data_IF_947087030786
#
_entry.id   IF_947087030786
#
_cell.length_a   1.000
_cell.length_b   1.000
_cell.length_c   1.000
_cell.angle_alpha   90.00
_cell.angle_beta   90.00
_cell.angle_gamma   90.00
#
_symmetry.space_group_name_H-M   'P 1'
#
loop_
_entity.id
_entity.type
_entity.pdbx_description
1 polymer ?
#
# COMPACT_ATOMS: atom_id res chain seq x y z
N UNK A 1 22.06 -14.09 21.76
CA UNK A 1 21.06 -14.58 22.63
C UNK A 1 21.76 -13.08 23.75
N UNK A 2 20.18 -12.37 23.96
CA UNK A 2 20.48 -11.56 24.97
C UNK A 2 20.57 -11.60 26.04
N UNK A 3 21.16 -11.96 27.73
CA UNK A 3 21.07 -12.32 28.91
C UNK A 3 20.97 -10.94 29.42
N UNK A 4 20.20 -10.54 30.61
CA UNK A 4 19.72 -9.92 31.32
C UNK A 4 20.47 -10.48 32.60
N UNK A 5 21.57 -9.77 33.30
CA UNK A 5 22.73 -10.44 34.52
C UNK A 5 22.46 -9.46 35.87
N UNK A 6 21.69 -9.64 36.95
CA UNK A 6 22.13 -9.22 37.91
C UNK A 6 23.01 -9.78 38.79
N UNK A 7 23.96 -8.99 38.94
CA UNK A 7 24.98 -9.30 40.18
C UNK A 7 25.36 -8.07 40.57
N UNK A 8 26.09 -8.51 41.89
CA UNK A 8 26.18 -8.00 43.11
C UNK A 8 27.63 -7.62 42.52
N UNK A 9 28.11 -6.66 42.58
CA UNK A 9 29.33 -5.63 42.65
C UNK A 9 30.53 -5.82 43.70
N UNK A 10 31.37 -5.56 43.85
CA UNK A 10 32.45 -5.79 44.76
C UNK A 10 32.30 -4.61 46.24
N UNK A 11 31.43 -3.11 45.80
CA UNK A 11 30.97 -2.62 46.84
C UNK A 11 29.69 -3.08 47.22
N UNK A 12 29.04 -3.67 47.17
CA UNK A 12 27.88 -4.44 47.86
C UNK A 12 26.76 -3.99 46.72
N UNK A 13 26.69 -3.30 45.41
CA UNK A 13 25.60 -2.55 45.35
C UNK A 13 25.30 -3.72 44.14
N UNK A 14 23.81 -3.94 43.39
CA UNK A 14 23.12 -4.62 42.64
C UNK A 14 23.10 -3.93 41.17
N UNK A 15 24.23 -4.72 40.20
CA UNK A 15 24.47 -4.00 39.17
C UNK A 15 23.52 -5.35 38.14
N UNK A 16 22.80 -4.32 36.57
CA UNK A 16 22.47 -4.87 36.18
C UNK A 16 23.03 -5.15 34.57
N UNK A 17 23.55 -6.17 34.35
CA UNK A 17 24.68 -5.80 33.24
C UNK A 17 23.72 -6.84 31.99
N UNK A 18 23.49 -6.14 30.40
CA UNK A 18 23.13 -6.91 29.42
C UNK A 18 24.63 -7.47 28.88
N UNK A 19 24.63 -8.80 28.42
CA UNK A 19 25.28 -9.58 27.67
C UNK A 19 24.74 -10.51 26.57
N UNK A 20 25.79 -10.11 26.03
CA UNK A 20 25.24 -11.02 24.36
C UNK A 20 25.98 -12.43 24.90
N UNK A 21 25.29 -13.45 24.81
CA UNK A 21 26.22 -15.15 25.00
C UNK A 21 25.31 -16.13 24.32
N UNK A 22 25.69 -17.07 23.41
CA UNK A 22 25.21 -18.14 23.05
C UNK A 22 24.06 -18.60 24.07
N UNK A 23 24.82 -19.02 25.19
CA UNK A 23 23.87 -20.10 26.34
C UNK A 23 23.90 -19.05 27.60
N UNK A 24 23.44 -19.66 28.68
CA UNK A 24 23.45 -18.90 30.12
C UNK A 24 24.81 -18.65 30.65
N UNK A 25 25.14 -20.37 30.57
CA UNK A 25 26.63 -20.52 31.14
C UNK A 25 27.92 -19.71 30.41
N UNK A 26 27.41 -19.06 28.90
CA UNK A 26 28.74 -17.69 28.70
C UNK A 26 28.28 -16.52 29.58
N UNK A 27 27.24 -16.26 29.39
CA UNK A 27 27.15 -15.38 30.21
C UNK A 27 27.19 -14.88 31.73
N UNK A 28 26.86 -16.18 32.53
CA UNK A 28 27.60 -16.51 33.95
C UNK A 28 29.00 -16.17 33.88
N UNK A 29 29.88 -16.73 33.03
CA UNK A 29 31.07 -16.69 32.84
C UNK A 29 32.03 -14.99 32.44
N UNK A 30 31.15 -14.73 31.49
CA UNK A 30 31.47 -13.04 30.78
C UNK A 30 30.82 -12.03 31.86
N UNK A 31 30.15 -12.13 32.87
CA UNK A 31 29.93 -11.34 34.24
C UNK A 31 31.15 -11.67 35.40
N UNK A 32 31.03 -12.59 35.79
CA UNK A 32 32.14 -12.59 36.73
C UNK A 32 33.79 -12.57 36.06
N UNK A 33 34.10 -12.45 34.73
CA UNK A 33 35.12 -12.04 34.18
C UNK A 33 35.26 -10.70 34.02
N UNK A 34 34.04 -10.02 34.32
CA UNK A 34 33.86 -8.56 34.82
C UNK A 34 34.16 -7.90 36.09
N UNK A 35 34.16 -9.37 36.95
CA UNK A 35 34.09 -8.54 38.34
C UNK A 35 33.31 -8.44 39.46
N UNK A 36 31.94 -9.25 38.36
CA UNK A 36 30.67 -9.01 39.35
C UNK A 36 29.97 -10.47 39.33
N UNK A 37 29.23 -10.44 40.61
CA UNK A 37 29.08 -11.98 41.03
C UNK A 37 27.72 -12.32 40.59
N UNK A 38 27.29 -12.81 39.60
CA UNK A 38 25.75 -12.71 38.88
C UNK A 38 25.41 -13.96 39.74
N UNK A 39 24.11 -13.10 40.46
CA UNK A 39 22.81 -13.72 41.22
C UNK A 39 21.65 -14.41 40.24
N UNK A 40 21.40 -13.35 39.93
CA UNK A 40 20.31 -14.06 38.54
C UNK A 40 20.46 -13.52 36.93
N UNK A 41 20.12 -14.42 36.28
CA UNK A 41 20.58 -14.83 34.78
C UNK A 41 19.36 -14.78 34.62
N UNK A 42 18.55 -14.05 33.70
CA UNK A 42 17.17 -13.75 32.84
C UNK A 42 17.94 -13.92 31.22
N UNK A 43 17.15 -15.21 30.71
CA UNK A 43 17.12 -14.56 29.50
C UNK A 43 15.82 -14.00 28.85
N UNK A 44 16.36 -12.66 28.31
CA UNK A 44 15.17 -11.62 27.64
C UNK A 44 14.73 -12.50 26.56
N UNK A 45 14.00 -13.02 26.46
CA UNK A 45 12.58 -13.54 25.10
C UNK A 45 12.58 -11.98 24.80
N UNK A 46 13.34 -11.76 23.75
CA UNK A 46 13.10 -10.66 22.94
C UNK A 46 11.17 -10.82 23.07
N UNK A 47 10.18 -10.71 23.30
CA UNK A 47 8.80 -9.70 22.92
C UNK A 47 9.35 -8.86 21.97
N UNK A 48 9.10 -9.43 20.95
CA UNK A 48 9.27 -8.54 19.55
C UNK A 48 7.87 -7.16 20.45
N UNK A 49 8.09 -6.36 20.98
CA UNK A 49 7.68 -5.32 21.05
C UNK A 49 7.76 -5.24 19.71
N UNK A 50 6.70 -5.22 19.24
CA UNK A 50 6.43 -4.42 17.66
C UNK A 50 7.53 -2.92 17.65
N UNK A 51 8.35 -3.16 16.92
CA UNK A 51 9.32 -2.14 17.00
C UNK A 51 8.63 -0.55 16.47
N UNK A 52 7.91 0.05 17.08
CA UNK A 52 7.40 1.82 16.20
C UNK A 52 9.08 2.21 16.54
N UNK A 53 9.99 1.65 16.06
CA UNK A 53 10.90 1.91 15.40
C UNK A 53 10.07 2.70 14.34
N UNK A 54 10.44 4.26 14.06
CA UNK A 54 10.22 5.08 13.03
C UNK A 54 10.32 3.92 11.95
N UNK A 55 9.21 3.83 10.64
CA UNK A 55 9.98 3.16 9.65
C UNK A 55 10.75 3.80 9.20
N UNK A 56 12.04 3.58 9.25
CA UNK A 56 13.27 4.00 8.90
C UNK A 56 12.96 4.38 7.50
N UNK A 57 12.92 6.00 7.18
CA UNK A 57 12.64 6.42 6.24
C UNK A 57 12.63 5.93 4.79
N UNK A 58 12.13 4.73 4.30
CA UNK A 58 12.11 4.36 3.03
C UNK A 58 13.25 4.83 1.82
N UNK A 59 14.10 5.07 1.33
CA UNK A 59 14.37 5.66 0.36
C UNK A 59 13.38 5.80 -1.04
N UNK A 60 13.18 6.87 -1.20
CA UNK A 60 12.39 7.26 -2.53
C UNK A 60 12.43 7.03 -3.71
N UNK A 61 13.27 5.49 -3.66
CA UNK A 61 13.45 4.82 -5.43
C UNK A 61 13.76 5.75 -6.12
N UNK A 62 12.17 6.30 -7.14
CA UNK A 62 12.15 6.90 -8.08
C UNK A 62 12.67 8.44 -7.57
N UNK A 63 12.57 8.69 -6.81
CA UNK A 63 13.31 10.32 -6.96
C UNK A 63 14.72 10.36 -6.45
N UNK A 64 15.14 9.04 -6.00
CA UNK A 64 16.55 8.79 -5.82
C UNK A 64 17.70 8.60 -7.27
N UNK A 65 16.94 7.73 -7.75
CA UNK A 65 16.85 7.36 -8.72
C UNK A 65 16.68 7.79 -10.54
N UNK A 66 15.87 9.13 -10.62
CA UNK A 66 15.80 10.49 -11.18
C UNK A 66 17.18 11.72 -10.95
N UNK A 67 17.34 11.33 -9.60
CA UNK A 67 18.20 12.51 -9.30
C UNK A 67 19.52 11.80 -9.49
N UNK A 68 20.16 10.19 -9.47
CA UNK A 68 21.06 9.84 -10.06
C UNK A 68 21.45 9.79 -11.52
N UNK A 69 20.26 9.51 -12.65
CA UNK A 69 20.16 10.07 -14.17
C UNK A 69 20.77 11.33 -14.26
N UNK A 70 20.14 12.06 -13.35
CA UNK A 70 20.96 13.94 -13.70
C UNK A 70 21.92 13.84 -13.78
N UNK A 71 22.70 13.50 -12.60
CA UNK A 71 24.26 13.86 -12.03
C UNK A 71 25.22 13.11 -12.93
N UNK A 72 24.68 11.66 -13.15
CA UNK A 72 25.33 10.83 -14.48
C UNK A 72 25.55 11.50 -15.82
N UNK A 73 24.61 12.02 -16.16
CA UNK A 73 23.81 13.31 -17.31
C UNK A 73 25.04 14.60 -17.85
N UNK A 74 24.86 14.86 -16.74
CA UNK A 74 25.84 16.29 -15.83
C UNK A 74 27.60 15.47 -16.29
N UNK A 75 27.62 14.43 -16.59
CA UNK A 75 28.89 14.11 -16.68
C UNK A 75 29.73 13.50 -15.21
N UNK A 76 29.29 13.64 -14.14
CA UNK A 76 29.55 12.79 -12.88
C UNK A 76 29.52 11.65 -13.06
N UNK A 77 30.98 10.90 -12.56
CA UNK A 77 30.89 9.75 -12.21
C UNK A 77 30.31 8.82 -11.73
N UNK A 78 29.58 7.91 -11.11
CA UNK A 78 28.68 7.37 -9.99
C UNK A 78 29.15 7.65 -8.71
N UNK A 79 30.61 7.30 -8.69
CA UNK A 79 30.78 7.88 -6.91
C UNK A 79 30.47 8.92 -6.33
N UNK A 80 30.85 10.20 -6.77
CA UNK A 80 30.66 11.49 -7.04
C UNK A 80 29.05 11.55 -6.93
N UNK A 81 28.25 11.07 -8.15
CA UNK A 81 26.99 10.91 -8.14
C UNK A 81 26.22 11.01 -6.87
N UNK A 82 26.76 9.78 -6.42
CA UNK A 82 26.06 9.35 -4.57
C UNK A 82 26.36 9.66 -3.85
N UNK A 83 28.13 10.26 -3.75
CA UNK A 83 28.08 11.19 -2.64
C UNK A 83 27.58 12.57 -2.67
N UNK A 84 27.42 13.29 -3.41
CA UNK A 84 26.55 14.36 -3.25
C UNK A 84 24.65 13.98 -2.84
N UNK A 85 24.65 12.88 -3.59
CA UNK A 85 23.09 12.74 -3.06
C UNK A 85 23.34 12.65 -1.62
N UNK A 86 24.36 11.48 -1.18
CA UNK A 86 24.15 11.10 0.54
C UNK A 86 24.69 12.25 1.30
N UNK A 87 25.20 13.47 0.95
CA UNK A 87 25.00 14.22 1.28
C UNK A 87 24.07 15.60 1.17
N UNK A 88 23.23 15.67 0.36
CA UNK A 88 22.01 16.50 -0.08
C UNK A 88 20.79 15.71 0.82
N UNK A 89 20.85 14.17 1.61
CA UNK A 89 20.04 13.43 1.69
C UNK A 89 19.49 14.09 3.24
N UNK A 90 18.68 14.33 4.49
CA UNK A 90 18.66 14.60 5.45
C UNK A 90 17.42 13.91 6.30
N UNK A 91 16.93 12.54 5.45
CA UNK A 91 16.74 11.53 5.91
C UNK A 91 17.30 10.54 6.62
N UNK A 92 17.79 10.52 7.68
CA UNK A 92 18.56 9.42 8.13
C UNK A 92 18.89 8.32 7.80
N UNK A 93 17.73 7.49 7.84
CA UNK A 93 17.18 6.14 6.91
C UNK A 93 17.83 5.93 5.91
N UNK A 94 17.38 6.83 4.97
CA UNK A 94 17.99 7.25 3.95
C UNK A 94 18.85 7.28 3.27
N UNK A 95 19.99 8.11 3.74
CA UNK A 95 21.31 8.80 3.61
C UNK A 95 22.23 7.55 3.70
N UNK A 96 21.98 6.57 5.28
CA UNK A 96 22.38 5.59 5.58
C UNK A 96 22.39 4.66 4.66
N UNK A 97 21.33 4.67 3.68
CA UNK A 97 21.32 3.78 2.41
C UNK A 97 22.01 4.02 1.77
N UNK A 98 22.17 5.24 1.10
CA UNK A 98 23.09 5.53 0.08
C UNK A 98 24.26 5.57 0.60
N UNK A 99 24.95 5.82 1.70
CA UNK A 99 26.34 5.27 2.34
C UNK A 99 26.83 3.65 2.26
N UNK A 100 25.44 2.35 2.63
CA UNK A 100 25.85 1.43 2.15
C UNK A 100 26.38 1.44 0.77
N UNK A 101 25.46 1.90 -0.01
CA UNK A 101 26.03 1.45 -1.16
C UNK A 101 27.41 2.09 -1.37
N UNK A 102 27.39 3.00 -1.53
CA UNK A 102 29.15 3.71 -1.30
C UNK A 102 30.05 2.92 -1.10
N UNK A 103 29.85 2.60 0.38
CA UNK A 103 31.14 1.48 1.09
C UNK A 103 30.98 0.77 -0.04
N UNK A 104 30.19 -0.27 -0.48
CA UNK A 104 30.03 -1.55 -1.36
C UNK A 104 31.01 -1.09 -2.83
N UNK A 105 30.43 -0.37 -3.94
CA UNK A 105 30.97 0.13 -4.55
C UNK A 105 32.32 0.84 -4.79
N UNK A 106 33.15 1.13 -3.24
CA UNK A 106 34.46 1.50 -3.04
C UNK A 106 35.13 0.52 -2.84
N UNK A 107 34.52 -0.65 -2.54
CA UNK A 107 35.13 -2.05 -2.43
C UNK A 107 35.40 -2.76 -3.57
N UNK A 108 34.80 -1.96 -4.98
CA UNK A 108 34.51 -2.72 -6.22
C UNK A 108 32.90 -3.90 -6.33
N UNK A 109 32.53 -3.53 -5.67
CA UNK A 109 31.18 -4.51 -5.82
C UNK A 109 30.42 -3.58 -7.19
N UNK A 110 29.70 -4.61 -7.98
CA UNK A 110 28.79 -3.96 -9.04
C UNK A 110 27.62 -3.22 -8.58
N UNK A 111 27.12 -1.78 -8.77
CA UNK A 111 25.80 -1.42 -8.63
C UNK A 111 24.98 -2.32 -8.09
N UNK A 112 24.53 -3.21 -8.47
CA UNK A 112 23.58 -4.20 -9.03
C UNK A 112 23.59 -4.77 -7.71
N UNK A 113 24.53 -5.36 -7.79
CA UNK A 113 24.92 -6.23 -6.18
C UNK A 113 24.98 -5.37 -4.55
N UNK A 114 25.53 -3.77 -5.14
CA UNK A 114 25.39 -3.08 -4.24
C UNK A 114 24.24 -2.69 -3.80
N UNK A 115 23.13 -2.67 -4.72
CA UNK A 115 21.73 -2.50 -4.58
C UNK A 115 20.80 -3.95 -4.05
N UNK A 116 20.74 -4.95 -4.39
CA UNK A 116 20.47 -5.57 -3.76
C UNK A 116 20.41 -6.20 -2.48
N UNK A 117 22.06 -5.66 -2.10
CA UNK A 117 22.24 -6.21 -0.43
C UNK A 117 22.22 -5.30 0.15
N UNK A 118 21.79 -3.80 -0.26
CA UNK A 118 21.89 -2.81 0.65
C UNK A 118 20.50 -2.31 1.84
N UNK A 119 19.81 -3.28 1.82
CA UNK A 119 18.69 -3.57 2.06
C UNK A 119 17.38 -2.15 2.30
N UNK A 120 18.01 -0.94 1.42
CA UNK A 120 17.27 0.18 1.32
C UNK A 120 15.93 -0.41 0.66
N UNK A 121 15.79 -1.79 0.22
CA UNK A 121 14.33 -1.94 -0.33
C UNK A 121 13.73 -1.84 -2.24
N UNK A 122 15.38 -1.80 -2.85
CA UNK A 122 15.10 -1.36 -4.59
C UNK A 122 14.69 -2.39 -5.06
N UNK A 123 13.47 -2.29 -5.79
CA UNK A 123 13.00 -3.29 -6.62
C UNK A 123 13.61 -3.97 -7.15
N UNK A 124 13.47 -5.00 -7.39
CA UNK A 124 14.14 -6.66 -7.95
C UNK A 124 14.18 -5.73 -9.58
N UNK A 125 13.27 -5.30 -10.04
CA UNK A 125 13.34 -5.27 -11.62
C UNK A 125 14.51 -4.08 -11.71
N UNK A 126 14.82 -3.06 -11.58
CA UNK A 126 15.51 -1.92 -11.17
C UNK A 126 17.02 -2.17 -10.91
N UNK A 127 17.33 -3.45 -9.94
CA UNK A 127 18.39 -4.20 -9.82
C UNK A 127 18.43 -5.38 -10.96
N UNK A 128 17.42 -5.92 -11.71
CA UNK A 128 18.12 -6.52 -12.64
C UNK A 128 18.35 -6.00 -13.85
N UNK A 129 17.94 -4.54 -14.16
CA UNK A 129 18.35 -3.61 -15.52
C UNK A 129 19.05 -2.64 -15.65
N UNK A 130 19.49 -2.86 -13.84
CA UNK A 130 21.32 -2.01 -13.83
C UNK A 130 22.10 -3.49 -13.82
N UNK A 131 22.13 -4.42 -13.71
CA UNK A 131 22.77 -5.57 -13.86
C UNK A 131 23.35 -6.29 -15.05
N UNK A 132 21.56 -6.07 -16.05
CA UNK A 132 22.07 -6.42 -17.20
C UNK A 132 22.87 -5.07 -18.44
N UNK A 133 22.40 -3.73 -17.89
CA UNK A 133 23.02 -3.00 -18.27
C UNK A 133 24.73 -2.70 -18.00
N UNK A 134 24.91 -3.03 -16.50
CA UNK A 134 26.58 -3.27 -16.23
C UNK A 134 27.69 -3.97 -17.34
N UNK A 135 27.07 -4.50 -18.05
CA UNK A 135 27.14 -5.36 -18.91
C UNK A 135 27.49 -4.78 -20.27
N UNK A 136 27.04 -3.68 -20.56
CA UNK A 136 26.49 -3.30 -21.84
C UNK A 136 27.02 -1.67 -21.89
N UNK A 137 27.51 -1.30 -20.49
CA UNK A 137 27.90 0.02 -20.66
C UNK A 137 26.73 0.89 -20.27
N UNK A 138 25.48 0.57 -20.75
CA UNK A 138 24.31 1.30 -20.96
C UNK A 138 23.55 1.61 -19.63
N UNK A 139 24.52 2.47 -18.52
CA UNK A 139 23.75 2.50 -17.36
C UNK A 139 22.88 3.39 -17.03
N UNK A 140 23.13 4.80 -18.06
CA UNK A 140 22.07 5.71 -18.14
C UNK A 140 20.81 5.08 -18.70
N UNK A 141 21.03 4.79 -19.59
CA UNK A 141 19.52 3.77 -20.67
C UNK A 141 18.89 3.35 -19.38
N UNK A 142 19.32 2.41 -18.74
CA UNK A 142 18.85 1.74 -17.68
C UNK A 142 18.11 2.09 -16.78
N UNK A 143 18.61 3.10 -16.01
CA UNK A 143 17.99 4.43 -15.43
C UNK A 143 17.06 5.04 -15.74
N UNK A 144 16.92 5.67 -17.53
CA UNK A 144 16.06 5.91 -17.55
C UNK A 144 14.92 5.46 -18.33
N UNK A 145 14.85 4.16 -18.37
CA UNK A 145 13.70 3.17 -19.04
C UNK A 145 13.28 2.91 -17.28
N UNK A 146 13.81 2.13 -16.18
CA UNK A 146 13.19 2.82 -14.98
C UNK A 146 12.23 3.93 -14.35
N UNK A 147 13.15 5.05 -14.45
CA UNK A 147 12.41 6.31 -14.64
C UNK A 147 10.89 6.17 -15.27
N UNK A 148 11.05 5.69 -16.93
CA UNK A 148 9.77 5.89 -17.32
C UNK A 148 8.66 5.25 -17.38
N UNK A 149 9.33 4.03 -16.77
CA UNK A 149 9.04 2.97 -15.86
C UNK A 149 7.97 3.09 -14.58
N UNK A 150 8.55 3.38 -13.70
CA UNK A 150 8.20 3.66 -12.54
C UNK A 150 7.17 4.87 -12.22
N UNK A 151 7.53 6.60 -13.13
CA UNK A 151 6.81 7.33 -13.55
C UNK A 151 5.53 7.31 -13.74
N UNK A 152 4.99 6.23 -14.98
CA UNK A 152 3.51 5.83 -15.41
C UNK A 152 2.92 5.35 -14.57
N UNK A 153 3.47 4.47 -14.18
CA UNK A 153 3.00 3.43 -12.68
C UNK A 153 2.23 4.95 -11.46
N UNK A 154 3.74 5.00 -10.92
CA UNK A 154 2.72 6.12 -10.36
C UNK A 154 2.07 7.28 -10.67
N UNK A 155 1.86 7.36 -11.96
CA UNK A 155 0.88 8.73 -12.80
C UNK A 155 -0.46 7.86 -12.57
N UNK A 156 -1.03 6.73 -12.87
CA UNK A 156 -1.85 5.69 -12.85
C UNK A 156 -2.40 5.72 -11.67
N UNK A 157 -1.09 5.46 -10.41
CA UNK A 157 -1.85 5.39 -8.99
C UNK A 157 -2.07 6.58 -8.57
N UNK A 158 -1.93 7.82 -9.62
CA UNK A 158 -2.20 9.35 -8.33
C UNK A 158 -3.70 9.38 -8.90
N UNK A 159 -3.86 9.36 -10.02
CA UNK A 159 -5.30 9.08 -11.26
C UNK A 159 -6.02 8.16 -10.55
N UNK A 160 -5.74 7.04 -9.99
CA UNK A 160 -6.64 6.20 -8.86
C UNK A 160 -7.06 6.96 -7.78
N UNK A 161 -5.89 7.52 -7.17
CA UNK A 161 -6.28 8.06 -5.76
C UNK A 161 -7.19 8.95 -6.27
N UNK A 162 -6.57 10.14 -6.86
CA UNK A 162 -7.49 11.23 -7.36
C UNK A 162 -8.76 11.21 -7.19
N UNK A 163 -8.94 10.24 -8.18
CA UNK A 163 -10.84 9.72 -8.37
C UNK A 163 -11.48 9.59 -6.91
N UNK A 164 -10.83 8.86 -5.97
CA UNK A 164 -11.68 8.30 -5.01
C UNK A 164 -11.66 9.74 -3.88
N UNK A 165 -10.43 10.46 -3.95
CA UNK A 165 -10.72 11.46 -2.80
C UNK A 165 -12.29 12.61 -2.62
N UNK A 166 -13.00 12.74 -3.74
CA UNK A 166 -13.92 13.37 -3.99
C UNK A 166 -14.74 12.69 -3.79
N UNK A 167 -15.26 11.28 -3.75
CA UNK A 167 -16.19 10.46 -3.16
C UNK A 167 -16.13 10.33 -1.23
N UNK A 168 -14.95 9.99 -0.90
CA UNK A 168 -14.61 9.98 0.32
C UNK A 168 -14.96 11.37 1.42
N UNK A 169 -14.44 11.97 0.39
CA UNK A 169 -14.91 13.41 0.92
C UNK A 169 -16.29 13.99 1.32
N UNK A 170 -17.27 13.48 0.37
CA UNK A 170 -18.67 14.13 0.30
C UNK A 170 -19.31 13.02 1.63
N UNK A 171 -18.56 11.59 1.52
CA UNK A 171 -19.57 10.67 2.43
C UNK A 171 -18.55 11.42 3.98
N UNK A 172 -17.49 11.52 4.38
CA UNK A 172 -17.17 12.42 5.30
C UNK A 172 -17.99 13.25 5.85
N UNK A 173 -18.46 14.29 4.95
CA UNK A 173 -19.25 15.57 5.73
C UNK A 173 -20.98 15.09 5.58
N UNK A 174 -21.14 14.39 4.89
CA UNK A 174 -22.43 13.52 5.01
C UNK A 174 -22.82 13.28 6.33
N UNK A 175 -21.61 12.28 6.36
CA UNK A 175 -22.17 11.43 7.56
C UNK A 175 -22.01 12.83 8.81
N UNK A 176 -20.86 13.21 8.56
CA UNK A 176 -20.64 14.22 9.76
C UNK A 176 -21.80 15.02 9.83
N UNK A 177 -22.58 15.77 8.96
CA UNK A 177 -24.15 16.21 9.10
C UNK A 177 -24.72 15.15 9.41
N UNK A 178 -25.17 14.48 9.24
CA UNK A 178 -26.01 13.69 9.61
C UNK A 178 -26.06 12.62 11.43
N UNK A 179 -24.83 12.69 11.48
CA UNK A 179 -24.18 12.66 13.27
C UNK A 179 -24.56 13.66 14.01
N UNK A 180 -24.10 14.82 13.53
CA UNK A 180 -24.56 16.48 14.25
C UNK A 180 -26.11 16.02 14.23
N UNK A 181 -26.99 16.31 13.54
CA UNK A 181 -28.32 15.99 13.11
C UNK A 181 -28.88 15.31 14.24
N UNK A 182 -28.38 13.56 14.33
CA UNK A 182 -28.93 12.95 15.06
C UNK A 182 -28.80 12.99 16.82
N UNK A 183 -27.27 13.22 16.98
CA UNK A 183 -26.85 13.70 17.70
C UNK A 183 -26.85 14.91 18.95
N UNK A 184 -27.01 16.23 18.08
CA UNK A 184 -26.92 17.32 18.67
C UNK A 184 -28.77 17.62 18.36
N UNK A 185 -29.18 17.92 17.31
CA UNK A 185 -30.44 18.10 16.75
C UNK A 185 -31.85 17.41 17.40
N UNK A 186 -31.95 16.14 16.75
CA UNK A 186 -32.93 15.15 17.52
C UNK A 186 -33.33 15.14 18.99
N UNK A 187 -31.71 14.99 19.53
CA UNK A 187 -32.67 15.45 21.55
C UNK A 187 -32.97 16.53 21.67
N UNK A 188 -33.17 17.50 21.17
CA UNK A 188 -33.74 18.85 21.43
C UNK A 188 -35.14 18.86 21.15
N UNK A 189 -35.35 18.04 20.37
CA UNK A 189 -36.71 18.19 19.68
C UNK A 189 -37.46 16.92 20.06
N UNK A 190 -36.63 16.10 20.63
CA UNK A 190 -37.10 14.69 21.50
C UNK A 190 -37.78 15.42 23.04
N UNK A 191 -37.16 16.43 23.53
CA UNK A 191 -37.56 17.07 25.05
C UNK A 191 -39.40 17.80 25.02
N UNK A 192 -39.58 18.31 23.71
CA UNK A 192 -40.60 19.04 23.97
C UNK A 192 -41.84 17.76 23.23
N UNK A 193 -41.39 16.85 22.45
CA UNK A 193 -42.64 15.73 22.10
C UNK A 193 -42.81 15.16 23.55
N UNK A 194 -41.59 14.91 24.60
CA UNK A 194 -42.56 14.23 25.86
C UNK A 194 -43.55 15.00 26.40
N UNK A 195 -43.85 16.37 26.49
CA UNK A 195 -44.44 17.24 27.07
C UNK A 195 -45.84 17.16 26.27
N UNK A 196 -45.73 16.35 24.66
CA UNK A 196 -47.33 16.93 24.17
C UNK A 196 -47.91 15.80 24.50
N UNK A 197 -47.66 14.49 25.10
CA UNK A 197 -48.33 13.39 25.07
C UNK A 197 -49.26 11.93 23.98
N UNK A 198 -48.68 12.61 22.67
CA UNK A 198 -48.82 12.46 21.44
C UNK A 198 -48.33 11.26 21.28
N UNK A 199 -48.81 9.96 20.14
CA UNK A 199 -48.22 8.70 19.72
C UNK A 199 -47.32 9.07 18.46
N UNK A 200 -46.11 8.61 19.00
CA UNK A 200 -45.54 9.43 17.77
C UNK A 200 -45.19 7.77 16.76
N UNK A 201 -45.35 8.54 15.52
CA UNK A 201 -45.03 7.21 14.11
C UNK A 201 -43.92 6.19 14.74
N UNK A 202 -43.68 5.26 14.47
CA UNK A 202 -42.26 4.15 15.09
C UNK A 202 -41.20 4.64 14.27
N UNK A 203 -40.72 5.31 12.93
CA UNK A 203 -39.47 5.80 12.24
C UNK A 203 -39.24 6.89 13.39
N UNK A 204 -40.00 7.66 13.46
CA UNK A 204 -39.80 8.79 14.21
C UNK A 204 -39.54 8.65 16.09
N UNK A 205 -40.21 7.47 16.33
CA UNK A 205 -39.98 7.30 17.69
C UNK A 205 -38.01 6.67 17.49
N UNK A 206 -37.90 5.56 16.85
CA UNK A 206 -36.58 5.01 16.42
C UNK A 206 -35.65 5.78 16.16
N UNK A 207 -36.02 7.25 15.71
CA UNK A 207 -35.00 8.28 15.49
C UNK A 207 -34.90 9.28 16.82
N UNK A 208 -35.78 9.33 17.64
CA UNK A 208 -35.36 10.04 18.61
C UNK A 208 -35.07 8.74 20.03
N UNK A 209 -35.16 7.70 19.89
CA UNK A 209 -34.50 6.60 20.86
C UNK A 209 -32.54 6.63 20.54
N UNK A 210 -32.72 6.71 19.46
CA UNK A 210 -31.08 6.77 18.92
C UNK A 210 -30.29 8.10 19.61
N UNK A 211 -31.05 9.00 19.31
CA UNK A 211 -30.80 10.44 19.63
C UNK A 211 -30.54 10.89 20.72
N UNK A 212 -31.75 10.27 21.58
CA UNK A 212 -31.51 9.90 22.91
C UNK A 212 -30.33 9.28 23.74
N UNK A 213 -30.15 7.83 23.27
CA UNK A 213 -28.89 7.10 23.74
C UNK A 213 -27.45 7.93 23.44
N UNK A 214 -27.71 8.22 22.72
CA UNK A 214 -26.02 9.21 21.80
C UNK A 214 -26.22 10.76 22.49
N UNK A 215 -27.31 11.05 23.12
CA UNK A 215 -27.26 12.51 23.71
C UNK A 215 -27.05 12.04 25.29
N UNK A 216 -27.20 11.36 25.99
CA UNK A 216 -27.58 10.62 27.39
C UNK A 216 -25.93 10.56 27.80
N UNK A 217 -25.26 9.61 26.42
CA UNK A 217 -23.66 9.52 26.86
C UNK A 217 -23.23 9.57 25.82
N UNK A 218 -22.99 11.38 25.53
CA UNK A 218 -21.93 11.98 24.44
C UNK A 218 -20.68 11.64 24.47
N UNK A 219 -20.25 11.30 25.51
CA UNK A 219 -18.61 11.17 25.87
C UNK A 219 -18.43 9.46 25.38
N UNK A 220 -19.33 8.75 25.69
CA UNK A 220 -19.51 7.11 25.69
C UNK A 220 -19.64 6.84 23.57
N UNK A 221 -20.21 7.57 23.14
CA UNK A 221 -20.83 7.75 21.88
C UNK A 221 -19.43 8.34 20.78
N UNK A 222 -18.96 8.89 21.06
CA UNK A 222 -17.65 9.77 20.81
C UNK A 222 -16.58 8.70 20.89
N UNK A 223 -16.32 8.07 21.84
CA UNK A 223 -15.50 6.94 22.09
C UNK A 223 -15.93 5.97 21.37
N UNK A 224 -16.95 5.30 21.29
CA UNK A 224 -17.50 3.74 20.53
C UNK A 224 -17.17 4.09 18.95
N UNK A 225 -17.48 5.88 18.07
CA UNK A 225 -17.71 6.27 17.12
C UNK A 225 -15.84 6.34 16.81
N UNK A 226 -15.01 6.79 17.67
CA UNK A 226 -13.44 7.00 17.76
C UNK A 226 -13.28 5.58 17.50
N UNK A 227 -13.69 4.69 18.23
CA UNK A 227 -12.88 3.33 18.47
C UNK A 227 -13.14 2.51 17.31
N UNK A 228 -14.57 2.59 16.30
CA UNK A 228 -14.83 2.00 15.51
C UNK A 228 -14.25 2.32 14.52
N UNK A 229 -14.08 4.15 14.20
CA UNK A 229 -13.11 4.47 13.23
C UNK A 229 -11.54 3.96 13.11
N UNK A 230 -10.81 3.66 14.65
CA UNK A 230 -9.65 3.18 14.84
C UNK A 230 -9.65 1.94 14.61
N UNK A 231 -10.65 1.17 14.52
CA UNK A 231 -10.79 -0.29 14.33
C UNK A 231 -10.65 -0.25 12.99
N UNK A 232 -11.59 0.59 12.51
CA UNK A 232 -11.48 0.21 10.89
C UNK A 232 -10.03 0.21 9.77
N UNK A 233 -9.59 2.22 10.53
CA UNK A 233 -8.27 1.78 10.15
C UNK A 233 -7.15 1.24 10.63
N UNK A 234 -7.29 0.09 11.24
CA UNK A 234 -6.49 -0.93 12.26
C UNK A 234 -6.36 -2.26 11.32
N UNK A 235 -7.73 -2.29 11.09
CA UNK A 235 -8.39 -3.85 9.92
C UNK A 235 -7.74 -3.43 8.80
N UNK A 236 -7.87 -2.49 8.24
CA UNK A 236 -7.15 -1.72 6.70
C UNK A 236 -6.11 -2.12 6.95
N UNK A 237 -5.23 -2.18 7.98
CA UNK A 237 -3.86 -1.81 8.13
C UNK A 237 -3.09 -3.51 7.97
N UNK A 238 -4.13 -4.29 8.37
CA UNK A 238 -3.49 -5.35 8.48
C UNK A 238 -3.43 -6.06 7.25
N UNK A 239 -2.60 -6.98 6.98
CA UNK A 239 -2.36 -7.46 5.68
C UNK A 239 -3.76 -8.83 5.74
N UNK A 240 -3.70 -9.54 6.19
CA UNK A 240 -4.84 -10.55 6.58
C UNK A 240 -6.22 -10.01 5.28
N UNK A 241 -6.75 -8.85 5.80
CA UNK A 241 -8.04 -8.03 5.44
C UNK A 241 -7.77 -7.80 4.25
N UNK A 242 -6.48 -6.95 3.82
CA UNK A 242 -6.17 -6.57 2.67
C UNK A 242 -6.58 -7.70 2.11
N UNK A 243 -5.52 -8.38 2.22
CA UNK A 243 -5.65 -9.83 1.04
C UNK A 243 -7.18 -10.66 0.79
N UNK A 244 -7.89 -11.10 2.17
CA UNK A 244 -9.10 -11.21 2.19
C UNK A 244 -9.69 -10.23 0.76
N UNK A 245 -9.92 -8.97 1.39
CA UNK A 245 -11.00 -8.32 0.37
C UNK A 245 -10.39 -8.39 -0.75
N UNK A 246 -9.01 -8.51 -1.06
CA UNK A 246 -8.45 -8.28 -2.53
C UNK A 246 -9.13 -9.52 -3.02
N UNK A 247 -9.31 -10.32 -2.64
CA UNK A 247 -9.74 -12.14 -3.05
C UNK A 247 -10.68 -12.01 -3.41
N UNK A 248 -11.77 -11.62 -2.17
CA UNK A 248 -13.35 -10.45 -2.70
C UNK A 248 -13.30 -10.04 -3.56
N UNK A 249 -12.80 -9.10 -3.99
CA UNK A 249 -12.66 -7.63 -4.82
C UNK A 249 -12.63 -8.67 -6.57
N UNK A 250 -11.34 -10.12 -6.45
CA UNK A 250 -11.24 -10.19 -7.46
C UNK A 250 -12.12 -11.16 -8.16
N UNK A 251 -12.89 -12.08 -6.86
CA UNK A 251 -14.30 -13.03 -7.38
C UNK A 251 -15.21 -12.28 -7.43
N UNK A 252 -15.74 -10.46 -7.65
CA UNK A 252 -16.70 -9.95 -7.86
C UNK A 252 -16.97 -9.93 -9.57
N UNK A 253 -17.94 -9.86 -9.84
CA UNK A 253 -18.50 -9.99 -11.72
C UNK A 253 -17.86 -8.60 -12.07
N UNK A 254 -18.21 -7.57 -11.42
CA UNK A 254 -17.96 -6.05 -11.83
C UNK A 254 -16.66 -5.73 -11.79
N UNK A 255 -16.00 -6.32 -11.01
CA UNK A 255 -14.52 -5.63 -10.59
C UNK A 255 -13.57 -6.28 -10.48
N UNK A 256 -13.70 -7.65 -10.87
CA UNK A 256 -12.58 -8.95 -11.17
C UNK A 256 -11.79 -8.70 -12.53
N UNK A 257 -12.53 -8.33 -13.65
CA UNK A 257 -12.20 -8.73 -14.52
C UNK A 257 -10.99 -7.60 -14.75
N UNK A 258 -11.72 -6.08 -14.35
CA UNK A 258 -11.26 -5.03 -13.77
C UNK A 258 -9.60 -4.89 -13.53
N UNK A 259 -9.35 -5.36 -12.47
CA UNK A 259 -7.98 -5.48 -11.44
C UNK A 259 -7.35 -6.24 -12.25
N UNK A 260 -8.19 -7.33 -12.89
CA UNK A 260 -6.88 -8.50 -13.44
C UNK A 260 -6.75 -7.26 -15.23
N UNK A 261 -7.70 -6.37 -15.82
CA UNK A 261 -6.71 -5.84 -16.70
C UNK A 261 -5.62 -4.63 -15.96
N UNK A 262 -6.09 -4.67 -14.82
CA UNK A 262 -4.77 -3.41 -14.20
C UNK A 262 -3.36 -4.52 -13.88
N UNK A 263 -3.81 -5.37 -13.78
CA UNK A 263 -2.73 -6.33 -13.06
C UNK A 263 -1.71 -6.84 -14.41
N UNK A 264 -2.67 -7.03 -15.59
CA UNK A 264 -2.22 -7.40 -17.15
C UNK A 264 -1.16 -6.47 -17.02
N UNK A 265 -1.43 -5.21 -17.03
CA UNK A 265 -0.83 -3.59 -17.74
C UNK A 265 0.35 -3.16 -16.55
N UNK A 266 0.13 -3.78 -15.32
CA UNK A 266 1.53 -3.71 -14.82
C UNK A 266 2.77 -4.85 -15.58
N UNK A 267 1.93 -6.29 -15.65
CA UNK A 267 3.24 -7.33 -16.28
C UNK A 267 3.35 -6.82 -17.23
N UNK A 268 2.82 -6.33 -18.40
CA UNK A 268 3.18 -6.35 -19.61
C UNK A 268 4.36 -5.27 -19.76
N UNK A 269 4.10 -3.88 -19.00
CA UNK A 269 4.70 -2.57 -18.91
C UNK A 269 6.35 -3.40 -18.00
N UNK A 270 6.41 -3.93 -17.41
CA UNK A 270 7.22 -4.44 -16.34
C UNK A 270 8.13 -5.37 -17.64
N UNK A 271 7.62 -6.61 -18.37
CA UNK A 271 7.90 -7.37 -19.21
C UNK A 271 8.51 -6.53 -20.41
N UNK A 272 8.26 -5.68 -21.04
CA UNK A 272 8.75 -4.45 -21.83
C UNK A 272 9.87 -4.07 -21.24
N UNK A 273 10.05 -3.11 -20.36
CA UNK A 273 10.85 -2.67 -19.72
C UNK A 273 12.08 -3.82 -19.82
N UNK A 274 11.95 -5.18 -19.04
CA UNK A 274 13.03 -5.81 -19.53
C UNK A 274 13.56 -6.67 -20.33
N UNK A 275 12.72 -6.72 -21.37
CA UNK A 275 12.97 -6.74 -22.84
C UNK A 275 13.80 -5.90 -23.81
N UNK A 276 13.15 -4.38 -23.49
CA UNK A 276 14.50 -3.21 -24.15
C UNK A 276 15.43 -3.24 -23.03
N UNK A 277 15.52 -4.29 -22.31
CA UNK A 277 17.07 -4.27 -21.23
C UNK A 277 17.81 -4.92 -21.42
N UNK A 278 17.45 -5.99 -22.40
CA UNK A 278 17.76 -6.58 -23.08
C UNK A 278 17.72 -8.12 -22.20
N UNK A 279 17.34 -8.13 -21.57
CA UNK A 279 16.95 -9.29 -20.32
C UNK A 279 16.17 -10.45 -21.61
N UNK A 280 16.54 -11.49 -21.83
CA UNK A 280 15.99 -12.80 -22.67
C UNK A 280 14.14 -12.93 -21.75
N UNK A 281 13.30 -13.46 -22.42
CA UNK A 281 12.10 -13.42 -21.97
C UNK A 281 11.82 -14.17 -20.67
N UNK A 282 12.30 -15.49 -20.45
CA UNK A 282 11.97 -16.34 -19.77
C UNK A 282 13.01 -16.24 -18.34
N UNK A 283 13.85 -15.61 -17.94
CA UNK A 283 14.23 -14.18 -17.00
C UNK A 283 13.53 -13.41 -16.93
N UNK A 284 13.11 -12.45 -17.80
CA UNK A 284 12.29 -11.66 -17.34
C UNK A 284 10.85 -12.05 -16.81
N UNK A 285 9.87 -13.23 -17.22
CA UNK A 285 8.56 -13.88 -16.94
C UNK A 285 9.03 -14.22 -15.45
N UNK A 286 10.23 -14.91 -15.16
CA UNK A 286 10.37 -14.64 -13.53
C UNK A 286 10.42 -13.95 -12.77
N UNK A 287 11.09 -12.88 -13.04
CA UNK A 287 11.00 -11.88 -12.24
C UNK A 287 9.82 -11.00 -12.39
N UNK A 288 9.23 -10.91 -13.07
CA UNK A 288 7.79 -10.66 -12.92
C UNK A 288 6.57 -10.87 -12.14
N UNK A 289 7.09 -12.19 -11.97
CA UNK A 289 6.21 -13.32 -11.16
C UNK A 289 6.26 -12.92 -9.49
N UNK A 290 7.06 -12.35 -9.34
CA UNK A 290 6.97 -11.08 -7.91
C UNK A 290 6.24 -10.28 -7.42
N UNK A 291 5.53 -9.65 -8.56
CA UNK A 291 4.98 -8.82 -8.64
C UNK A 291 3.16 -9.17 -8.30
N UNK A 292 2.84 -9.92 -8.64
CA UNK A 292 1.76 -10.94 -9.43
C UNK A 292 1.35 -11.91 -7.62
N UNK A 293 -0.02 -11.49 -7.64
CA UNK A 293 -0.43 -12.11 -6.39
C UNK A 293 -0.98 -13.57 -7.14
N UNK A 294 -1.19 -14.55 -5.92
CA UNK A 294 -2.20 -16.03 -5.85
C UNK A 294 -2.33 -16.46 -7.40
N UNK A 295 -3.27 -16.80 -7.90
CA UNK A 295 -3.83 -17.49 -8.89
C UNK A 295 -2.98 -17.02 -9.88
N UNK A 296 -2.23 -15.46 -10.52
CA UNK A 296 -2.15 -15.35 -11.73
C UNK A 296 -0.34 -15.41 -11.51
N UNK A 297 0.24 -15.47 -10.46
CA UNK A 297 1.74 -15.74 -10.52
C UNK A 297 1.88 -17.11 -10.98
N UNK A 298 0.92 -18.09 -10.44
CA UNK A 298 0.64 -19.80 -10.94
C UNK A 298 0.21 -19.99 -12.35
N UNK A 299 -0.22 -18.95 -12.78
CA UNK A 299 -0.98 -18.63 -14.21
C UNK A 299 0.36 -18.61 -15.25
N UNK A 300 1.90 -17.74 -14.30
CA UNK A 300 2.44 -16.78 -15.03
C UNK A 300 3.97 -17.95 -15.13
N UNK A 301 3.72 -19.06 -14.08
CA UNK A 301 4.71 -19.86 -13.84
C UNK A 301 4.81 -20.74 -14.71
N UNK A 302 3.50 -21.18 -14.94
CA UNK A 302 2.32 -21.97 -15.76
C UNK A 302 3.20 -21.62 -17.65
N UNK A 303 2.64 -20.76 -18.15
CA UNK A 303 3.44 -19.81 -19.17
C UNK A 303 4.30 -19.57 -19.15
N UNK A 304 5.58 -19.43 -18.22
CA UNK A 304 6.70 -19.51 -18.55
C UNK A 304 7.71 -20.96 -18.81
N UNK A 305 6.80 -22.31 -18.28
CA UNK A 305 7.44 -23.54 -18.46
C UNK A 305 7.09 -23.47 -19.97
N UNK A 306 5.70 -23.38 -20.15
CA UNK A 306 5.59 -23.11 -21.95
C UNK A 306 6.44 -22.93 -22.96
N UNK A 307 7.24 -21.31 -22.35
CA UNK A 307 7.60 -20.61 -23.42
C UNK A 307 9.32 -21.48 -23.21
N UNK A 308 9.39 -21.29 -22.39
CA UNK A 308 10.75 -22.20 -22.40
C UNK A 308 10.77 -23.40 -22.97
N UNK A 309 9.90 -24.42 -23.05
CA UNK A 309 9.65 -25.55 -23.98
C UNK A 309 9.16 -24.90 -25.58
N UNK A 310 9.68 -23.93 -25.51
CA UNK A 310 9.35 -23.15 -26.90
C UNK A 310 7.68 -23.04 -27.79
N UNK A 311 7.01 -22.83 -26.81
CA UNK A 311 5.64 -22.67 -27.18
C UNK A 311 5.84 -20.63 -27.75
N UNK A 312 4.99 -20.66 -28.67
CA UNK A 312 5.06 -18.91 -28.92
C UNK A 312 4.65 -17.82 -27.62
N UNK A 313 4.86 -17.30 -27.40
CA UNK A 313 4.61 -16.42 -26.05
C UNK A 313 3.51 -15.90 -26.40
N UNK A 314 2.51 -15.39 -27.63
CA UNK A 314 0.97 -14.98 -27.61
C UNK A 314 0.37 -16.00 -26.99
N UNK A 315 0.14 -17.22 -27.54
CA UNK A 315 -0.68 -18.42 -27.02
C UNK A 315 0.19 -19.15 -25.77
N UNK A 316 0.75 -19.03 -25.15
CA UNK A 316 1.33 -19.22 -24.08
C UNK A 316 0.48 -18.87 -22.84
N UNK A 317 0.76 -17.06 -23.26
CA UNK A 317 -0.29 -16.40 -22.49
C UNK A 317 -1.73 -16.23 -22.41
N UNK A 318 -1.87 -16.55 -23.77
CA UNK A 318 -3.63 -17.22 -24.11
C UNK A 318 -4.40 -18.31 -23.04
N UNK A 319 -3.31 -19.03 -23.12
CA UNK A 319 -3.48 -20.36 -23.06
C UNK A 319 -3.84 -20.61 -21.43
N UNK A 320 -3.51 -19.70 -20.66
CA UNK A 320 -3.04 -19.54 -18.89
C UNK A 320 -4.05 -18.12 -18.82
N UNK A 321 -4.95 -18.09 -19.85
CA UNK A 321 -5.45 -16.67 -19.20
C UNK A 321 -4.87 -15.01 -18.63
N UNK A 322 -3.44 -15.06 -19.06
CA UNK A 322 -2.66 -13.85 -19.11
C UNK A 322 -3.17 -13.04 -20.22
N UNK A 323 -4.16 -13.31 -21.00
CA UNK A 323 -4.14 -12.02 -21.72
C UNK A 323 -5.65 -11.56 -22.06
N UNK A 324 -5.84 -10.98 -22.77
CA UNK A 324 -7.27 -10.27 -24.06
C UNK A 324 -7.27 -10.55 -24.88
N UNK A 325 -8.48 -11.04 -25.61
CA UNK A 325 -8.43 -10.40 -26.98
C UNK A 325 -7.69 -9.55 -27.95
N UNK A 326 -8.11 -8.63 -27.38
CA UNK A 326 -7.18 -7.76 -27.94
C UNK A 326 -5.89 -8.00 -27.95
N UNK A 327 -5.20 -7.66 -26.92
CA UNK A 327 -3.92 -7.73 -26.45
C UNK A 327 -3.54 -8.97 -27.00
N UNK A 328 -3.91 -10.58 -27.25
CA UNK A 328 -3.00 -11.33 -27.91
C UNK A 328 -3.41 -11.01 -29.35
N UNK A 329 -3.57 -10.78 -29.40
CA UNK A 329 -3.40 -9.96 -31.12
C UNK A 329 -2.67 -9.23 -31.40
N UNK A 330 -2.29 -8.28 -30.57
CA UNK A 330 -0.91 -7.01 -30.39
C UNK A 330 0.21 -7.99 -30.08
N UNK A 331 0.19 -8.89 -29.30
CA UNK A 331 0.93 -9.75 -28.95
C UNK A 331 1.71 -10.66 -30.12
N UNK A 332 0.89 -11.58 -30.86
CA UNK A 332 1.19 -12.04 -32.02
C UNK A 332 1.86 -11.66 -33.10
N UNK A 333 1.63 -9.94 -33.08
CA UNK A 333 1.86 -9.26 -34.40
C UNK A 333 3.56 -8.80 -34.02
N UNK A 334 3.54 -8.47 -32.54
CA UNK A 334 4.88 -8.32 -32.04
C UNK A 334 5.74 -9.79 -31.91
N UNK A 335 5.44 -10.58 -31.95
CA UNK A 335 6.31 -11.93 -31.81
C UNK A 335 6.18 -12.10 -33.39
N UNK A 336 5.69 -12.38 -34.43
CA UNK A 336 6.22 -12.57 -35.57
C UNK A 336 6.80 -10.74 -36.22
N UNK A 337 6.76 -9.72 -35.87
CA UNK A 337 7.35 -8.80 -36.20
C UNK A 337 8.96 -8.78 -35.56
N UNK A 338 9.23 -9.74 -34.53
CA UNK A 338 10.21 -9.86 -33.50
C UNK A 338 10.12 -8.17 -32.72
N UNK A 339 9.56 -7.63 -32.48
CA UNK A 339 9.42 -6.29 -31.47
C UNK A 339 8.57 -6.46 -30.68
N UNK A 340 8.48 -7.66 -29.48
CA UNK A 340 7.72 -8.12 -28.78
C UNK A 340 7.61 -6.69 -27.72
N UNK A 341 9.19 -6.00 -26.98
CA UNK A 341 8.90 -5.15 -26.33
C UNK A 341 7.77 -3.91 -26.36
N UNK A 342 8.11 -3.43 -27.72
CA UNK A 342 7.18 -2.27 -28.24
C UNK A 342 5.65 -3.08 -28.46
N UNK A 343 5.40 -4.33 -28.12
CA UNK A 343 4.21 -4.37 -28.77
C UNK A 343 3.45 -5.25 -27.08
N UNK A 344 4.13 -5.17 -25.86
CA UNK A 344 4.00 -5.16 -25.10
C UNK A 344 4.00 -3.73 -24.51
N UNK A 345 4.65 -2.99 -24.29
CA UNK A 345 4.57 -1.61 -24.14
C UNK A 345 2.84 -1.01 -24.81
N UNK A 346 2.83 -1.25 -26.08
CA UNK A 346 1.23 -0.73 -26.64
C UNK A 346 0.08 -1.72 -25.84
N UNK A 347 0.39 -2.80 -25.73
CA UNK A 347 -0.79 -3.41 -24.94
C UNK A 347 -0.82 -2.90 -23.55
N UNK A 348 0.33 -2.67 -22.77
CA UNK A 348 0.28 -1.94 -21.05
C UNK A 348 -0.56 -0.07 -21.48
N UNK A 349 -0.19 -0.08 -22.37
CA UNK A 349 -1.12 1.63 -22.47
C UNK A 349 -2.32 1.93 -22.89
N UNK A 350 -2.71 0.82 -23.60
CA UNK A 350 -3.87 0.65 -23.67
C UNK A 350 -4.95 -0.26 -22.82
N UNK A 351 -4.37 -0.85 -22.27
CA UNK A 351 -5.01 -1.76 -20.94
C UNK A 351 -4.84 -0.27 -19.38
N UNK A 352 -3.91 0.26 -19.40
CA UNK A 352 -3.96 1.77 -18.63
C UNK A 352 -5.20 2.63 -19.13
N UNK A 353 -5.53 2.87 -20.03
CA UNK A 353 -6.31 3.97 -20.69
C UNK A 353 -7.26 3.32 -20.68
N UNK A 354 -7.49 1.93 -20.64
CA UNK A 354 -9.32 1.10 -20.14
C UNK A 354 -9.27 1.54 -19.21
N UNK A 355 -9.10 1.45 -18.12
CA UNK A 355 -8.67 1.14 -16.70
C UNK A 355 -9.30 2.73 -16.09
N UNK A 356 -8.59 3.79 -16.58
CA UNK A 356 -8.42 5.10 -16.18
C UNK A 356 -9.93 5.42 -17.20
N UNK A 357 -10.56 5.29 -18.31
CA UNK A 357 -11.79 5.49 -18.48
C UNK A 357 -12.99 4.73 -17.67
N UNK A 358 -12.47 3.71 -17.84
CA UNK A 358 -13.70 2.91 -16.61
C UNK A 358 -13.43 2.96 -15.09
N UNK A 359 -12.65 4.28 -14.98
CA UNK A 359 -12.56 4.71 -13.05
C UNK A 359 -13.59 5.65 -13.39
N UNK A 360 -13.17 6.40 -14.46
CA UNK A 360 -13.58 8.32 -14.53
C UNK A 360 -15.02 8.32 -14.73
N UNK A 361 -15.65 6.94 -15.44
CA UNK A 361 -16.96 6.61 -15.72
C UNK A 361 -17.26 6.22 -14.34
N UNK A 362 -16.55 5.47 -13.58
CA UNK A 362 -17.28 4.99 -12.12
C UNK A 362 -17.67 6.19 -11.04
N UNK A 363 -16.58 6.99 -11.17
CA UNK A 363 -16.37 7.88 -10.63
C UNK A 363 -17.72 9.07 -10.63
N UNK A 364 -17.93 9.22 -11.69
CA UNK A 364 -18.63 10.36 -12.50
C UNK A 364 -20.43 9.23 -12.13
N UNK A 365 -20.65 8.32 -11.92
CA UNK A 365 -21.67 7.50 -11.72
C UNK A 365 -22.16 7.86 -10.34
N UNK A 366 -20.66 7.47 -9.46
CA UNK A 366 -21.35 7.34 -8.37
C UNK A 366 -21.07 8.59 -7.41
N UNK A 367 -21.31 9.95 -7.76
CA UNK A 367 -21.37 11.74 -7.72
C UNK A 367 -23.21 11.53 -7.31
N UNK A 368 -23.82 11.53 -8.58
CA UNK A 368 -24.80 11.66 -8.66
C UNK A 368 -25.66 10.36 -7.32
N UNK A 369 -25.02 9.44 -7.35
CA UNK A 369 -25.97 8.05 -6.23
C UNK A 369 -25.64 8.60 -4.88
N UNK A 370 -23.86 9.45 -4.56
CA UNK A 370 -23.96 9.48 -3.31
C UNK A 370 -24.76 10.87 -3.03
N UNK A 371 -24.84 11.77 -4.31
CA UNK A 371 -25.72 13.17 -3.30
C UNK A 371 -27.44 12.73 -3.62
N UNK A 372 -27.86 11.68 -3.86
CA UNK A 372 -29.06 11.25 -3.60
C UNK A 372 -28.91 10.17 -2.27
N UNK A 373 -28.08 9.33 -2.49
CA UNK A 373 -27.92 8.71 -0.54
C UNK A 373 -28.04 9.57 0.19
N UNK A 374 -27.03 10.99 0.10
CA UNK A 374 -26.81 11.74 1.17
C UNK A 374 -28.59 12.60 1.61
N UNK A 375 -28.92 12.94 0.15
CA UNK A 375 -29.98 13.78 -0.14
C UNK A 375 -31.37 13.01 1.34
N UNK A 376 -31.52 11.71 0.65
CA UNK A 376 -32.47 10.62 1.02
C UNK A 376 -32.05 10.97 2.93
N UNK A 377 -30.68 10.23 2.96
CA UNK A 377 -30.64 10.36 4.50
C UNK A 377 -30.49 11.86 5.15
N UNK A 378 -30.27 12.80 5.03
CA UNK A 378 -30.33 14.17 5.64
C UNK A 378 -32.04 14.68 5.54
N UNK A 379 -32.69 14.26 4.29
CA UNK A 379 -34.36 14.65 4.29
C UNK A 379 -35.14 13.83 4.95
N UNK A 380 -34.61 12.08 5.11
CA UNK A 380 -35.29 11.12 5.86
C UNK A 380 -35.40 12.17 7.24
N UNK A 381 -33.88 12.24 7.96
CA UNK A 381 -33.75 12.45 8.88
C UNK A 381 -34.53 13.96 9.38
N UNK A 382 -34.91 14.86 8.81
CA UNK A 382 -35.15 16.44 8.79
C UNK A 382 -36.96 15.90 8.48
N UNK A 383 -37.54 15.11 7.66
CA UNK A 383 -39.00 14.48 7.85
C UNK A 383 -39.77 13.95 8.85
N UNK A 384 -38.31 13.14 9.60
CA UNK A 384 -38.51 12.10 10.62
C UNK A 384 -38.93 12.99 12.04
N UNK A 385 -38.01 14.23 11.85
CA UNK A 385 -37.51 15.08 13.23
C UNK A 385 -39.27 16.27 12.82
N UNK A 386 -39.26 16.59 11.92
CA UNK A 386 -40.73 17.15 11.55
C UNK A 386 -42.01 16.63 11.47
N UNK A 387 -42.34 15.31 11.32
CA UNK A 387 -43.55 14.73 11.21
C UNK A 387 -44.29 15.07 12.09
N UNK A 388 -43.94 14.99 13.60
CA UNK A 388 -44.72 15.17 14.94
C UNK A 388 -45.11 16.12 14.84
N UNK A 389 -44.66 17.38 14.90
CA UNK A 389 -45.05 19.15 14.82
C UNK A 389 -46.19 18.94 13.54
N UNK A 390 -46.10 18.16 12.51
CA UNK A 390 -47.57 18.50 11.84
C UNK A 390 -48.43 17.61 12.36
N UNK A 391 -48.36 16.24 12.99
CA UNK A 391 -49.18 15.55 13.52
C UNK A 391 -49.93 16.88 14.84
N UNK A 392 -49.36 17.57 15.76
CA UNK A 392 -49.42 18.31 16.65
C UNK A 392 -50.39 19.45 15.76
N UNK A 393 -49.96 20.33 15.37
CA UNK A 393 -50.49 21.10 14.83
C UNK A 393 -51.49 20.85 13.71
N UNK A 394 -52.28 19.23 13.34
CA UNK A 394 -53.39 19.34 13.00
C UNK A 394 -54.25 18.66 14.09
N UNK A 395 -53.54 17.93 15.09
CA UNK A 395 -54.91 17.87 16.65
C UNK A 395 -55.23 18.99 17.13
N UNK A 396 -54.38 20.11 17.01
CA UNK A 396 -54.87 21.81 17.41
C UNK A 396 -56.45 22.08 17.07
N UNK A 397 -56.63 21.73 15.57
CA UNK A 397 -57.87 21.94 14.78
C UNK A 397 -59.00 21.54 14.80
N UNK A 398 -58.78 20.66 16.00
CA UNK A 398 -60.23 19.90 16.47
C UNK A 398 -60.43 20.11 17.52
#
# INVERSE_FOLDING_TARGET
>A
MIFEVKALAANGDVVALRIEAAVEADARREAHSRGVSPFQVRQKQGRMAGSLAPRAARLAVLGFVQELLMLLRAGLSLVVALEAIAEKESRPGARAAVEALLAKLRRGARLSEAMAESGAGFPQILVAGVGASERTGGLEEALQRYCDYASRMDDVRKKIVAALIYPVLLLAVGLLVSAFLIGFVVPKFAGVYKESGTDMPWASALLFDLGRLIGAHPLEAGVAAGALLLGLIAAFSMQSVRDWLAMRLRESPGLGPRIKVYELARLYRTLAMLLRGGTPIVPALALSANMLSGTMRAQLQRTTRLISQGAPISRALESNDLTTSVGNRMLAVGEHGGDMAAMLERVADYHDEETIRWMDWTARLFEPLLMALLGLLIGGIVILLYMPIFDLAGSVKQ
#
